data_IF_493532319219
#
_entry.id   IF_493532319219
#
_cell.length_a   1.000
_cell.length_b   1.000
_cell.length_c   1.000
_cell.angle_alpha   90.00
_cell.angle_beta   90.00
_cell.angle_gamma   90.00
#
_symmetry.space_group_name_H-M   'P 1'
#
loop_
_entity.id
_entity.type
_entity.pdbx_description
1 polymer ?
#
# COMPACT_ATOMS: atom_id res chain seq x y z
N UNK A 1 3.04 6.40 12.16
CA UNK A 1 2.36 5.55 11.35
C UNK A 1 2.67 6.07 9.70
N UNK A 2 2.45 4.84 8.94
CA UNK A 2 2.63 4.50 7.43
C UNK A 2 1.38 4.24 6.80
N UNK A 3 1.07 4.14 5.67
CA UNK A 3 0.05 3.77 4.89
C UNK A 3 0.91 3.21 4.17
N UNK A 4 0.43 2.13 2.83
CA UNK A 4 0.56 2.19 1.50
C UNK A 4 -0.55 2.33 0.75
N UNK A 5 -0.58 3.02 -0.65
CA UNK A 5 -1.04 3.62 -1.64
C UNK A 5 -0.68 3.49 -2.92
N UNK A 6 -2.26 2.17 -3.40
CA UNK A 6 -1.86 2.14 -5.03
C UNK A 6 -2.21 3.50 -6.03
N UNK A 7 -1.10 3.48 -6.57
CA UNK A 7 -1.42 4.21 -8.24
C UNK A 7 -1.47 4.05 -9.00
N UNK A 8 -2.92 4.04 -9.76
CA UNK A 8 -3.01 3.54 -11.19
C UNK A 8 -2.21 4.32 -11.88
N UNK A 9 -2.08 4.04 -13.90
CA UNK A 9 -1.10 4.81 -14.49
C UNK A 9 -1.65 5.88 -14.93
N UNK A 10 -3.00 6.46 -14.37
CA UNK A 10 -3.85 7.59 -14.38
C UNK A 10 -3.66 8.54 -13.22
N UNK A 11 -2.85 7.88 -12.31
CA UNK A 11 -2.61 8.66 -11.41
C UNK A 11 -3.91 8.69 -10.09
N UNK A 12 -4.63 7.82 -10.09
CA UNK A 12 -5.34 7.59 -9.63
C UNK A 12 -5.00 7.05 -8.04
N UNK A 13 -5.29 7.55 -7.09
CA UNK A 13 -4.45 6.79 -5.66
C UNK A 13 -5.90 5.95 -5.08
N UNK A 14 -5.45 4.77 -4.64
CA UNK A 14 -6.07 3.42 -4.18
C UNK A 14 -5.75 3.42 -3.07
N UNK A 15 -6.59 3.27 -1.75
CA UNK A 15 -6.36 2.91 -0.56
C UNK A 15 -7.02 1.11 -0.23
N UNK A 16 -5.73 0.94 0.55
CA UNK A 16 -5.64 0.03 0.77
C UNK A 16 -6.56 -0.20 2.29
N UNK A 17 -7.95 -1.41 2.47
CA UNK A 17 -8.60 -1.69 3.73
C UNK A 17 -8.33 -3.13 3.60
N UNK A 18 -8.56 -3.23 5.25
CA UNK A 18 -8.86 -4.94 5.22
C UNK A 18 -9.40 -4.60 6.57
N UNK A 19 -11.02 -6.09 6.60
CA UNK A 19 -11.86 -5.73 7.92
C UNK A 19 -12.89 -4.16 7.68
N UNK A 20 -12.73 -3.54 6.89
CA UNK A 20 -12.78 -1.93 7.12
C UNK A 20 -12.53 -0.91 7.39
N UNK A 21 -11.54 -1.36 7.80
CA UNK A 21 -10.39 -0.49 8.40
C UNK A 21 -8.92 -0.44 7.33
N UNK A 22 -8.72 0.98 7.37
CA UNK A 22 -7.49 1.48 6.28
C UNK A 22 -5.84 0.38 6.90
N UNK A 23 -5.48 -0.15 6.23
CA UNK A 23 -4.49 -0.65 6.47
C UNK A 23 -3.20 0.32 6.69
N UNK A 24 -2.90 0.40 8.12
CA UNK A 24 -1.98 1.20 8.42
C UNK A 24 -0.58 0.01 9.13
N UNK A 25 0.30 0.30 8.92
CA UNK A 25 1.68 0.23 9.50
C UNK A 25 2.21 1.16 10.55
N UNK A 26 2.59 0.44 11.45
CA UNK A 26 3.29 1.58 12.83
C UNK A 26 4.60 1.86 12.54
N UNK A 27 5.65 0.85 11.66
CA UNK A 27 6.96 1.16 10.91
C UNK A 27 6.71 1.02 9.51
N UNK A 28 7.99 1.66 8.97
CA UNK A 28 8.21 1.55 7.59
C UNK A 28 8.27 0.50 7.24
N UNK A 29 9.28 -0.50 7.64
CA UNK A 29 9.71 -1.86 7.74
C UNK A 29 8.48 -2.72 6.94
N UNK A 30 7.41 -2.68 8.22
CA UNK A 30 6.18 -3.38 8.36
C UNK A 30 5.51 -3.27 6.87
N UNK A 31 5.34 -2.13 6.31
CA UNK A 31 5.09 -1.54 4.98
C UNK A 31 5.76 -1.76 3.73
N UNK A 32 7.23 -1.87 4.02
CA UNK A 32 7.57 -2.67 3.17
C UNK A 32 7.63 -4.13 2.62
N UNK A 33 7.89 -4.69 4.00
CA UNK A 33 6.99 -6.31 3.89
C UNK A 33 5.67 -6.44 3.05
N UNK A 34 5.17 -5.69 3.48
CA UNK A 34 3.30 -5.75 2.90
C UNK A 34 3.41 -5.78 1.50
N UNK A 35 4.69 -4.62 0.68
CA UNK A 35 4.72 -4.45 -0.56
C UNK A 35 5.12 -5.65 -1.15
N UNK A 36 6.26 -6.11 -0.51
CA UNK A 36 7.08 -7.42 -1.03
C UNK A 36 6.26 -8.71 -1.26
N UNK A 37 5.51 -8.89 0.11
CA UNK A 37 4.48 -9.95 0.02
C UNK A 37 3.32 -9.50 -0.89
N UNK A 38 3.01 -8.72 -1.17
CA UNK A 38 1.97 -8.63 -2.50
C UNK A 38 2.19 -8.67 -3.63
N UNK A 39 3.67 -8.28 -4.09
CA UNK A 39 4.00 -8.96 -5.07
C UNK A 39 4.73 -10.46 -5.67
N UNK A 40 5.08 -10.68 -4.42
CA UNK A 40 5.51 -12.65 -4.37
C UNK A 40 3.91 -13.13 -4.82
N UNK A 41 3.08 -12.64 -4.20
CA UNK A 41 1.87 -13.19 -4.50
C UNK A 41 1.21 -12.99 -5.52
N UNK A 42 1.53 -12.03 -6.93
CA UNK A 42 0.82 -11.31 -7.69
C UNK A 42 -0.85 -10.77 -7.67
N UNK A 43 -0.91 -10.28 -6.17
CA UNK A 43 -2.01 -9.88 -5.59
C UNK A 43 -2.64 -8.47 -6.44
N UNK A 44 -1.50 -7.76 -7.12
CA UNK A 44 -1.79 -6.05 -7.47
C UNK A 44 -1.61 -6.53 -9.21
N UNK A 45 -2.82 -5.66 -10.22
CA UNK A 45 -2.23 -5.86 -11.46
C UNK A 45 -1.18 -4.81 -12.42
N UNK A 46 -0.78 -5.54 -13.26
CA UNK A 46 0.25 -4.75 -13.66
C UNK A 46 0.57 -3.03 -13.71
N UNK A 47 -0.78 -2.42 -13.57
CA UNK A 47 -0.86 -0.89 -13.94
C UNK A 47 -0.75 -0.16 -12.59
N UNK A 48 -0.45 -0.81 -11.30
CA UNK A 48 -0.62 -0.53 -9.86
C UNK A 48 0.91 0.09 -9.82
N UNK A 49 1.09 0.98 -9.40
CA UNK A 49 2.59 1.67 -8.47
C UNK A 49 2.21 1.63 -7.23
N UNK A 50 2.86 0.56 -5.98
CA UNK A 50 2.70 1.08 -4.46
C UNK A 50 3.61 1.87 -3.87
N UNK A 51 3.21 2.89 -3.33
CA UNK A 51 4.16 3.83 -2.57
C UNK A 51 3.61 3.81 -1.02
N UNK A 52 4.72 4.40 -0.19
CA UNK A 52 4.25 3.93 1.00
C UNK A 52 4.40 5.90 1.41
N UNK A 53 3.23 6.14 2.04
CA UNK A 53 3.34 7.32 2.61
C UNK A 53 3.27 7.27 4.03
N UNK A 54 4.01 8.29 4.82
CA UNK A 54 4.04 8.42 5.80
C UNK A 54 2.47 9.41 6.61
N UNK A 55 1.85 9.00 7.42
CA UNK A 55 0.76 9.57 7.75
C UNK A 55 1.47 10.91 9.14
N UNK A 56 0.92 12.40 8.32
CA UNK A 56 1.20 13.19 9.23
C UNK A 56 -0.10 13.37 10.10
N UNK A 57 0.58 13.08 11.34
CA UNK A 57 -0.73 13.28 12.61
C UNK A 57 -0.66 14.96 12.84
#
# INVERSE_FOLDING_TARGET
>A
MYKVVGIVKAGIEVEFFQQNKELVFPTYEEAVDFIEETKRKKMLPENYQLVIEKIKT
#
